data_IF_634888956560
#
_entry.id   IF_634888956560
#
_cell.length_a   1.000
_cell.length_b   1.000
_cell.length_c   1.000
_cell.angle_alpha   90.00
_cell.angle_beta   90.00
_cell.angle_gamma   90.00
#
_symmetry.space_group_name_H-M   'P 1'
#
loop_
_entity.id
_entity.type
_entity.pdbx_description
1 polymer ?
#
# COMPACT_ATOMS: atom_id res chain seq x y z
N UNK A 1 5.56 0.43 15.48
CA UNK A 1 4.35 1.11 14.52
C UNK A 1 3.06 0.18 14.76
N UNK A 2 2.16 1.31 14.96
CA UNK A 2 1.01 0.82 15.15
C UNK A 2 0.21 0.34 13.82
N UNK A 3 0.57 0.94 12.59
CA UNK A 3 -0.62 1.39 11.89
C UNK A 3 0.64 0.31 10.90
N UNK A 4 0.21 -0.77 10.45
CA UNK A 4 0.93 -1.73 9.27
C UNK A 4 0.49 -1.76 7.58
N UNK A 5 1.13 -1.29 6.80
CA UNK A 5 1.13 -1.08 5.85
C UNK A 5 1.41 -2.74 4.68
N UNK A 6 -0.04 -3.22 4.44
CA UNK A 6 -0.29 -4.27 4.03
C UNK A 6 -0.38 -4.39 2.22
N UNK A 7 0.63 -3.41 1.64
CA UNK A 7 0.57 -3.21 0.33
C UNK A 7 1.07 -4.23 -0.81
N UNK A 8 2.03 -5.08 -0.12
CA UNK A 8 2.34 -6.35 -0.71
C UNK A 8 1.72 -7.20 -0.70
N UNK A 9 1.20 -7.15 0.38
CA UNK A 9 0.44 -8.99 0.28
C UNK A 9 -1.21 -8.82 0.18
N UNK A 10 -1.69 -7.23 -0.34
CA UNK A 10 -2.40 -7.05 -1.89
C UNK A 10 -1.98 -7.44 -3.20
N UNK A 11 -0.91 -6.59 -3.47
CA UNK A 11 -0.44 -6.69 -4.29
C UNK A 11 -0.09 -8.37 -4.99
N UNK A 12 0.55 -9.16 -4.06
CA UNK A 12 0.95 -10.76 -4.23
C UNK A 12 -0.94 -11.40 -4.51
N UNK A 13 -1.88 -11.10 -3.72
CA UNK A 13 -3.32 -11.18 -3.97
C UNK A 13 -3.73 -10.96 -5.53
N UNK A 14 -3.10 -9.84 -5.75
CA UNK A 14 -3.88 -9.50 -7.07
C UNK A 14 -2.84 -9.96 -8.50
N UNK A 15 -1.64 -10.64 -7.84
CA UNK A 15 -1.07 -10.96 -8.83
C UNK A 15 -0.20 -9.63 -10.14
N UNK A 16 -0.38 -8.48 -8.99
CA UNK A 16 0.58 -7.22 -10.07
C UNK A 16 1.65 -7.12 -9.47
N UNK A 17 2.77 -6.78 -10.21
CA UNK A 17 4.10 -6.61 -9.86
C UNK A 17 4.10 -5.11 -9.49
N UNK A 18 5.25 -4.30 -9.24
CA UNK A 18 5.59 -3.00 -8.70
C UNK A 18 5.41 -1.90 -9.73
N UNK A 19 5.83 -2.21 -10.87
CA UNK A 19 5.80 -1.73 -12.03
C UNK A 19 4.48 -0.87 -13.02
N UNK A 20 4.07 -2.53 -12.65
CA UNK A 20 2.86 -2.22 -13.40
C UNK A 20 1.91 -1.32 -12.51
N UNK A 21 1.77 -1.69 -10.85
CA UNK A 21 0.89 -0.58 -10.37
C UNK A 21 1.51 0.45 -10.51
N UNK A 22 2.72 1.04 -10.59
CA UNK A 22 3.14 2.20 -10.11
C UNK A 22 2.84 2.85 -12.20
N UNK A 23 2.34 2.30 -12.71
CA UNK A 23 2.00 2.85 -13.69
C UNK A 23 0.24 3.17 -13.58
N UNK A 24 -0.21 2.25 -13.30
CA UNK A 24 -1.68 1.95 -12.75
C UNK A 24 -2.19 3.27 -12.27
N UNK A 25 -1.33 3.49 -10.82
CA UNK A 25 -2.02 4.84 -10.21
C UNK A 25 -0.94 6.14 -10.14
N UNK A 26 -0.53 5.94 -11.39
CA UNK A 26 0.56 7.16 -12.23
C UNK A 26 1.03 7.99 -10.38
N UNK A 27 2.18 7.14 -9.92
CA UNK A 27 3.36 7.25 -9.19
C UNK A 27 4.79 6.64 -9.48
N UNK A 28 5.85 6.98 -9.15
CA UNK A 28 6.85 7.00 -9.11
C UNK A 28 7.58 5.43 -8.92
N UNK A 29 7.83 4.66 -9.21
CA UNK A 29 8.60 3.47 -8.76
C UNK A 29 8.57 3.55 -7.58
N UNK A 30 9.97 4.41 -7.25
CA UNK A 30 10.76 4.28 -6.20
C UNK A 30 9.32 4.71 -4.84
N UNK A 31 8.92 5.96 -4.74
CA UNK A 31 7.84 6.15 -4.27
C UNK A 31 6.58 4.86 -3.58
N UNK A 32 6.30 4.30 -4.68
CA UNK A 32 5.26 3.34 -4.31
C UNK A 32 6.59 2.12 -3.66
N UNK A 33 7.63 1.35 -4.05
CA UNK A 33 8.32 0.94 -3.45
C UNK A 33 8.53 1.42 -2.15
N UNK A 34 8.64 2.40 -1.50
CA UNK A 34 8.89 2.91 -0.02
C UNK A 34 7.12 2.43 0.95
N UNK A 35 6.10 2.78 -0.27
CA UNK A 35 4.77 2.20 0.41
C UNK A 35 4.97 1.06 0.29
N UNK A 36 5.07 -0.27 -0.03
CA UNK A 36 5.25 -1.62 -0.19
C UNK A 36 6.47 -1.86 0.90
N UNK A 37 6.98 -1.53 1.14
CA UNK A 37 8.21 -2.13 1.89
C UNK A 37 7.46 -1.48 3.57
N UNK A 38 6.31 -0.91 3.46
CA UNK A 38 6.14 -0.23 5.12
C UNK A 38 6.94 1.09 5.41
N UNK A 39 7.52 1.68 4.36
CA UNK A 39 8.26 2.65 5.17
C UNK A 39 7.80 4.26 4.96
N UNK A 40 6.92 4.54 4.29
CA UNK A 40 6.03 5.24 4.03
C UNK A 40 5.51 5.79 5.45
N UNK A 41 5.61 7.24 5.39
CA UNK A 41 5.47 7.57 7.00
C UNK A 41 4.04 8.84 6.68
N UNK A 42 3.33 8.55 4.83
CA UNK A 42 2.11 9.13 4.74
C UNK A 42 1.50 8.79 3.73
N UNK A 43 0.45 8.37 2.97
CA UNK A 43 0.26 8.31 1.72
C UNK A 43 -1.18 9.43 1.57
N UNK A 44 -1.18 10.04 0.52
CA UNK A 44 -2.57 11.29 0.09
C UNK A 44 -3.09 10.29 -0.18
N UNK A 45 -4.70 10.48 0.92
CA UNK A 45 -5.82 10.18 -0.08
C UNK A 45 -6.34 9.57 -1.38
N UNK A 46 -5.57 10.50 -2.30
CA UNK A 46 -6.07 10.21 -3.85
C UNK A 46 -4.94 9.03 -4.71
N UNK A 47 -4.22 8.80 -4.24
CA UNK A 47 -3.05 7.84 -4.00
C UNK A 47 -3.50 6.24 -3.70
N UNK A 48 -3.83 6.22 -2.52
CA UNK A 48 -4.90 5.20 -1.71
C UNK A 48 -5.88 5.12 -2.57
N UNK A 49 -6.74 6.20 -3.14
CA UNK A 49 -7.84 5.85 -3.89
C UNK A 49 -7.57 5.06 -5.26
N UNK A 50 -6.83 5.54 -5.60
CA UNK A 50 -6.13 5.15 -7.04
C UNK A 50 -5.50 3.38 -6.84
N UNK A 51 -4.72 3.21 -5.81
CA UNK A 51 -4.29 1.98 -5.54
C UNK A 51 -5.65 1.08 -5.07
N UNK A 52 -6.24 1.14 -4.26
CA UNK A 52 -7.70 0.52 -3.75
C UNK A 52 -8.67 -0.11 -5.26
N UNK A 53 -8.64 1.15 -6.09
CA UNK A 53 -8.90 0.62 -7.52
C UNK A 53 -8.33 0.05 -8.47
N UNK A 54 -7.05 0.37 -8.59
CA UNK A 54 -6.22 -0.44 -9.39
C UNK A 54 -5.94 -2.06 -9.20
N UNK A 55 -6.31 -2.16 -7.38
CA UNK A 55 -6.52 -3.93 -6.77
C UNK A 55 -7.58 -4.25 -6.61
N UNK A 56 -8.50 -3.40 -6.51
CA UNK A 56 -9.99 -3.96 -6.08
C UNK A 56 -10.24 -4.21 -4.69
N UNK A 57 -9.90 -3.46 -3.96
CA UNK A 57 -9.33 -3.66 -2.28
C UNK A 57 -10.07 -2.75 -1.39
N UNK A 58 -10.11 -2.59 -0.38
CA UNK A 58 -10.43 -1.59 -0.04
C UNK A 58 -9.69 -0.81 1.20
N UNK A 59 -9.41 0.45 1.51
CA UNK A 59 -8.32 0.90 2.50
C UNK A 59 -8.15 0.42 3.62
N UNK A 60 -8.77 -0.62 4.33
CA UNK A 60 -8.96 -1.26 5.17
C UNK A 60 -7.61 -2.43 5.14
N UNK A 61 -8.05 -3.31 3.52
CA UNK A 61 -7.12 -4.21 3.23
C UNK A 61 -5.78 -3.71 3.13
N UNK A 62 -5.14 -2.28 2.78
CA UNK A 62 -3.78 -2.22 2.84
C UNK A 62 -3.34 -1.46 3.91
N UNK A 63 -3.98 -0.48 5.08
CA UNK A 63 -3.32 -0.19 6.20
C UNK A 63 -4.39 -0.70 7.39
N UNK A 64 -3.79 -1.17 8.43
CA UNK A 64 -4.03 -1.71 9.08
C UNK A 64 -3.85 -1.48 10.59
N UNK A 65 -4.48 -1.22 11.69
CA UNK A 65 -3.93 -0.84 12.64
C UNK A 65 -3.69 -2.36 13.69
N UNK A 66 -2.68 -2.01 14.09
CA UNK A 66 -1.96 -3.55 14.92
C UNK A 66 -1.55 -2.79 16.11
N UNK A 67 -2.49 -3.05 17.16
CA UNK A 67 -1.95 -2.66 18.50
C UNK A 67 -0.74 -3.07 18.95
N UNK A 68 0.38 -2.41 19.71
CA UNK A 68 1.46 -2.66 20.16
C UNK A 68 1.58 -3.50 21.13
N UNK A 69 2.38 -4.48 21.11
CA UNK A 69 2.78 -5.39 22.09
C UNK A 69 3.96 -4.59 22.84
N UNK A 70 3.74 -4.57 23.82
CA UNK A 70 4.61 -3.56 24.86
C UNK A 70 5.40 -4.41 26.14
N UNK A 71 5.98 -4.69 26.63
CA UNK A 71 6.38 -5.53 27.35
C UNK A 71 7.22 -5.08 28.17
#
# INVERSE_FOLDING_TARGET
MAIQINLDVMMAKRKKGLTELAKEVDITLANLSILKNGKAKAVRLETLNAICKALQCQPGDILVYVEDEEE
#
